data_IF_686632471100
#
_entry.id   IF_686632471100
#
_cell.length_a   1.000
_cell.length_b   1.000
_cell.length_c   1.000
_cell.angle_alpha   90.00
_cell.angle_beta   90.00
_cell.angle_gamma   90.00
#
_symmetry.space_group_name_H-M   'P 1'
#
loop_
_entity.id
_entity.type
_entity.pdbx_description
1 polymer ?
#
# COMPACT_ATOMS: atom_id res chain seq x y z
N UNK A 1 14.30 7.89 -20.30
CA UNK A 1 14.62 6.18 -19.68
C UNK A 1 13.31 5.96 -20.47
N UNK A 2 13.63 4.63 -21.23
CA UNK A 2 12.59 3.66 -22.19
C UNK A 2 11.43 3.18 -21.74
N UNK A 3 10.57 3.30 -22.85
CA UNK A 3 8.69 2.51 -22.24
C UNK A 3 8.73 1.18 -21.72
N UNK A 4 9.48 0.57 -22.51
CA UNK A 4 10.06 -1.12 -21.97
C UNK A 4 10.55 -1.00 -20.45
N UNK A 5 11.42 -0.17 -19.67
CA UNK A 5 11.99 -0.10 -18.54
C UNK A 5 11.10 0.58 -17.83
N UNK A 6 10.02 1.40 -18.07
CA UNK A 6 8.75 1.59 -17.38
C UNK A 6 7.66 0.62 -17.03
N UNK A 7 7.61 -0.15 -17.64
CA UNK A 7 6.83 -1.38 -18.01
C UNK A 7 7.34 -2.49 -17.01
N UNK A 8 8.31 -2.60 -16.97
CA UNK A 8 9.47 -3.33 -16.04
C UNK A 8 9.16 -2.81 -14.35
N UNK A 9 9.54 -1.28 -14.22
CA UNK A 9 9.66 -0.89 -12.73
C UNK A 9 7.98 -0.59 -12.45
N UNK A 10 7.17 -0.96 -13.34
CA UNK A 10 5.70 -0.62 -12.47
C UNK A 10 5.09 -2.20 -12.20
N UNK A 11 5.81 -3.26 -13.66
CA UNK A 11 5.43 -4.71 -12.42
C UNK A 11 6.21 -4.70 -11.72
N UNK A 12 7.90 -4.75 -10.91
CA UNK A 12 8.10 -5.00 -10.39
C UNK A 12 7.90 -4.30 -9.02
N UNK A 13 6.79 -3.29 -9.18
CA UNK A 13 6.42 -2.37 -8.09
C UNK A 13 5.08 -3.37 -7.99
N UNK A 14 3.79 -3.80 -8.63
CA UNK A 14 3.04 -4.34 -8.42
C UNK A 14 3.32 -6.19 -7.99
N UNK A 15 4.25 -6.48 -8.50
CA UNK A 15 5.01 -8.01 -7.72
C UNK A 15 5.39 -7.44 -6.30
N UNK A 16 5.51 -6.92 -5.83
CA UNK A 16 6.38 -6.21 -4.94
C UNK A 16 4.70 -5.89 -3.92
N UNK A 17 4.50 -4.85 -3.70
CA UNK A 17 3.01 -4.75 -3.33
C UNK A 17 2.33 -5.88 -2.98
N UNK A 18 2.16 -6.58 -4.05
CA UNK A 18 1.17 -7.67 -3.77
C UNK A 18 1.94 -8.98 -3.05
N UNK A 19 3.46 -9.38 -3.17
CA UNK A 19 4.49 -9.86 -2.11
C UNK A 19 3.74 -9.53 -0.64
N UNK A 20 3.92 -8.29 -0.44
CA UNK A 20 3.86 -7.03 0.45
C UNK A 20 2.38 -7.66 1.26
N UNK A 21 1.67 -7.55 0.13
CA UNK A 21 0.12 -7.67 0.94
C UNK A 21 -0.14 -9.15 1.30
N UNK A 22 0.23 -10.67 1.05
CA UNK A 22 0.18 -11.94 1.63
C UNK A 22 1.28 -11.61 2.48
N UNK A 23 2.27 -11.21 2.71
CA UNK A 23 3.24 -11.37 4.07
C UNK A 23 2.70 -10.50 5.12
N UNK A 24 1.44 -9.43 4.55
CA UNK A 24 0.95 -8.59 5.85
C UNK A 24 0.33 -9.82 6.26
N UNK A 25 -0.64 -10.26 5.42
CA UNK A 25 -1.82 -11.34 5.92
C UNK A 25 -1.50 -12.33 6.38
N UNK A 26 -0.18 -13.26 6.38
CA UNK A 26 0.32 -14.13 7.31
C UNK A 26 0.36 -13.14 8.85
N UNK A 27 1.24 -11.93 8.61
CA UNK A 27 1.15 -11.82 10.37
C UNK A 27 0.25 -10.86 10.65
N UNK A 28 -1.11 -10.86 9.95
CA UNK A 28 -2.17 -10.63 10.97
C UNK A 28 -2.52 -12.33 11.66
N UNK A 29 -2.55 -13.13 10.94
CA UNK A 29 -2.76 -14.62 11.24
C UNK A 29 -1.58 -15.14 12.72
N UNK A 30 -0.48 -15.00 12.41
CA UNK A 30 0.22 -15.44 13.81
C UNK A 30 -0.14 -14.16 15.00
N UNK A 31 -0.29 -12.55 14.15
CA UNK A 31 -0.42 -11.60 15.26
C UNK A 31 -1.48 -12.26 16.11
N UNK A 32 -2.83 -12.80 15.43
CA UNK A 32 -4.33 -13.15 16.39
C UNK A 32 -3.94 -14.06 17.28
N UNK A 33 -3.26 -15.47 16.62
CA UNK A 33 -2.61 -16.42 17.64
C UNK A 33 -2.11 -15.82 18.92
N UNK A 34 -0.86 -15.39 18.12
CA UNK A 34 -0.24 -14.39 19.70
C UNK A 34 -0.75 -13.90 20.68
N UNK A 35 -1.63 -12.56 19.71
CA UNK A 35 -2.52 -12.18 20.85
C UNK A 35 -3.61 -12.83 21.88
N UNK A 36 -4.08 -13.97 20.88
CA UNK A 36 -4.82 -14.94 21.73
C UNK A 36 -4.19 -15.45 23.28
N UNK A 37 -2.60 -15.94 22.36
CA UNK A 37 -2.13 -16.63 24.01
C UNK A 37 -1.92 -15.69 24.85
N UNK A 38 -1.32 -14.67 24.44
CA UNK A 38 -0.64 -13.71 25.61
C UNK A 38 -1.65 -13.08 26.16
N UNK A 39 -3.12 -12.71 25.57
CA UNK A 39 -3.85 -12.64 26.50
C UNK A 39 -4.62 -13.68 27.75
N UNK A 40 -4.64 -14.74 27.24
CA UNK A 40 -4.73 -16.20 27.86
C UNK A 40 -3.84 -16.07 29.07
N UNK A 41 -2.63 -15.29 29.31
CA UNK A 41 -2.07 -15.92 30.31
C UNK A 41 -2.25 -14.28 31.59
N UNK A 42 -3.18 -13.21 30.87
CA UNK A 42 -3.14 -12.60 31.61
C UNK A 42 -5.16 -12.36 32.28
N UNK A 43 -5.47 -13.37 31.52
CA UNK A 43 -6.98 -14.06 32.08
C UNK A 43 -6.56 -14.88 33.33
N UNK A 44 -5.70 -15.84 33.25
CA UNK A 44 -5.31 -16.76 34.48
C UNK A 44 -4.96 -16.55 35.71
N UNK A 45 -4.14 -14.96 35.67
CA UNK A 45 -3.91 -14.01 37.26
C UNK A 45 -4.62 -12.92 37.39
N UNK A 46 -5.78 -13.95 38.47
CA UNK A 46 -6.67 -13.82 39.25
C UNK A 46 -6.52 -12.06 40.08
N UNK A 47 -5.19 -12.18 40.02
CA UNK A 47 -4.87 -10.20 41.24
C UNK A 47 -4.78 -9.54 40.10
N UNK A 48 -4.83 -9.08 38.49
CA UNK A 48 -4.31 -7.87 38.23
C UNK A 48 -5.60 -6.79 38.12
N UNK A 49 -4.65 -5.63 38.73
CA UNK A 49 -5.22 -4.40 38.21
C UNK A 49 -6.57 -4.09 37.63
N UNK A 50 -7.53 -4.14 37.44
CA UNK A 50 -8.75 -3.68 36.34
C UNK A 50 -8.51 -2.52 35.22
N UNK A 51 -7.28 -1.09 36.19
CA UNK A 51 -6.80 -0.70 35.30
C UNK A 51 -5.91 -0.82 33.98
N UNK A 52 -4.68 -1.44 34.17
CA UNK A 52 -3.69 -2.27 33.59
C UNK A 52 -4.52 -3.54 32.63
N UNK A 53 -5.27 -4.49 32.87
CA UNK A 53 -6.58 -5.26 31.93
C UNK A 53 -6.89 -3.61 30.53
N UNK A 54 -7.36 -2.59 31.01
CA UNK A 54 -7.94 -1.41 30.18
C UNK A 54 -6.66 -1.09 28.90
N UNK A 55 -5.61 -0.69 29.70
CA UNK A 55 -4.67 -0.40 28.66
C UNK A 55 -3.80 -1.57 27.69
N UNK A 56 -4.26 -2.72 28.27
CA UNK A 56 -3.97 -4.14 27.50
C UNK A 56 -4.91 -5.04 26.74
N UNK A 57 -5.53 -4.13 26.42
CA UNK A 57 -6.72 -4.36 25.40
C UNK A 57 -6.35 -4.61 24.08
N UNK A 58 -5.17 -5.62 24.11
CA UNK A 58 -4.46 -5.70 22.77
C UNK A 58 -5.36 -6.02 21.45
N UNK A 59 -6.99 -6.70 22.03
CA UNK A 59 -7.61 -7.16 20.78
C UNK A 59 -7.95 -6.54 19.99
N UNK A 60 -8.29 -5.21 20.56
CA UNK A 60 -8.66 -3.89 19.86
C UNK A 60 -7.82 -3.09 19.05
N UNK A 61 -6.84 -2.67 19.23
CA UNK A 61 -5.84 -1.68 19.06
C UNK A 61 -5.55 -2.24 17.31
N UNK A 62 -4.70 -3.11 17.88
CA UNK A 62 -3.90 -3.73 16.58
C UNK A 62 -4.55 -5.04 15.39
N UNK A 63 -5.86 -5.08 15.18
CA UNK A 63 -6.87 -5.29 14.68
C UNK A 63 -6.96 -3.95 13.73
N UNK A 64 -7.17 -2.97 14.50
CA UNK A 64 -7.72 -1.66 13.98
C UNK A 64 -6.32 -1.00 13.03
N UNK A 65 -5.04 -1.44 13.56
CA UNK A 65 -3.91 -0.37 13.16
C UNK A 65 -3.48 -1.61 11.76
N UNK A 66 -3.56 -3.33 11.55
CA UNK A 66 -3.66 -3.99 10.62
C UNK A 66 -4.77 -3.51 9.24
N UNK A 67 -5.63 -3.04 9.74
CA UNK A 67 -6.73 -3.14 8.60
C UNK A 67 -6.78 -1.55 8.35
N UNK A 68 -6.36 -0.66 8.65
CA UNK A 68 -5.76 0.31 8.02
C UNK A 68 -4.70 0.41 6.81
N UNK A 69 -3.72 -0.57 7.68
CA UNK A 69 -2.79 -0.98 6.25
C UNK A 69 -3.38 -1.98 5.31
N UNK A 70 -4.17 -2.77 5.51
CA UNK A 70 -4.92 -3.03 4.57
C UNK A 70 -5.72 -2.18 3.51
N UNK A 71 -6.71 -1.44 4.23
CA UNK A 71 -7.50 -0.83 3.73
C UNK A 71 -6.56 0.06 2.22
N UNK A 72 -5.29 0.69 2.95
CA UNK A 72 -4.59 1.43 2.30
C UNK A 72 -3.93 0.55 1.03
N UNK A 73 -3.46 -1.08 0.95
CA UNK A 73 -3.61 -2.07 -0.27
C UNK A 73 -4.50 -1.81 -1.01
N UNK A 74 -5.65 -2.20 -0.53
CA UNK A 74 -6.60 -2.15 -1.19
C UNK A 74 -6.73 -0.89 -2.41
N UNK A 75 -6.99 0.17 -1.51
CA UNK A 75 -6.90 1.63 -2.50
C UNK A 75 -6.23 1.58 -3.23
N UNK A 76 -4.62 1.68 -2.91
CA UNK A 76 -4.43 1.09 -4.01
C UNK A 76 -4.20 0.61 -5.25
N UNK A 77 -4.85 -0.61 -4.76
CA UNK A 77 -4.99 -1.89 -6.30
C UNK A 77 -6.07 -1.38 -6.76
N UNK A 78 -6.99 -0.96 -6.46
CA UNK A 78 -8.42 -0.57 -6.83
C UNK A 78 -8.32 0.54 -7.59
N UNK A 79 -7.25 1.84 -6.90
CA UNK A 79 -6.90 2.88 -7.77
C UNK A 79 -5.99 2.57 -9.05
N UNK A 80 -5.21 1.72 -9.09
CA UNK A 80 -4.56 1.00 -10.18
C UNK A 80 -5.43 0.39 -11.28
N UNK A 81 -6.32 -0.80 -10.70
CA UNK A 81 -7.42 -1.35 -11.55
C UNK A 81 -7.92 -0.62 -12.42
N UNK A 82 -8.66 0.60 -11.78
CA UNK A 82 -9.08 1.71 -12.54
C UNK A 82 -8.88 2.35 -13.69
N UNK A 83 -7.48 2.58 -13.10
CA UNK A 83 -6.41 3.75 -14.35
C UNK A 83 -6.24 2.49 -15.58
N UNK A 84 -5.71 1.19 -15.03
CA UNK A 84 -5.48 0.48 -16.08
C UNK A 84 -7.20 0.37 -16.88
N UNK A 85 -7.99 0.36 -16.50
CA UNK A 85 -9.43 -0.13 -17.09
C UNK A 85 -9.33 1.28 -17.95
N UNK A 86 -9.15 2.27 -17.48
CA UNK A 86 -9.30 3.72 -18.23
C UNK A 86 -8.16 3.76 -19.58
N UNK A 87 -7.46 3.10 -19.14
CA UNK A 87 -6.11 3.06 -20.73
C UNK A 87 -6.55 1.63 -21.54
N UNK A 88 -7.99 1.18 -21.64
CA UNK A 88 -8.23 0.43 -22.96
C UNK A 88 -8.30 -0.78 -21.81
N UNK A 89 -7.12 -1.18 -21.12
CA UNK A 89 -6.81 -2.87 -20.32
C UNK A 89 -7.81 -3.55 -20.48
N UNK A 90 -8.60 -4.64 -21.09
CA UNK A 90 -10.18 -4.96 -20.42
C UNK A 90 -9.80 -5.28 -19.29
N UNK A 91 -10.40 -6.09 -18.98
CA UNK A 91 -11.12 -6.49 -17.20
C UNK A 91 -10.03 -7.55 -17.30
N UNK A 92 -9.62 -8.55 -17.30
CA UNK A 92 -8.97 -9.38 -16.95
C UNK A 92 -7.69 -8.88 -16.84
N UNK A 93 -6.95 -8.20 -18.18
CA UNK A 93 -5.32 -7.33 -17.74
C UNK A 93 -5.72 -6.39 -17.14
N UNK A 94 -6.59 -5.95 -16.39
CA UNK A 94 -6.56 -4.79 -15.31
C UNK A 94 -6.74 -5.52 -14.14
N UNK A 95 -7.16 -6.37 -13.67
CA UNK A 95 -7.23 -7.31 -12.48
C UNK A 95 -5.75 -8.11 -12.29
N UNK A 96 -5.04 -8.61 -13.29
CA UNK A 96 -3.84 -9.52 -13.15
C UNK A 96 -2.77 -9.14 -14.28
N UNK A 97 -2.53 -7.88 -14.31
CA UNK A 97 -1.64 -6.98 -14.77
C UNK A 97 -0.30 -8.13 -14.93
N UNK A 98 -0.14 -8.62 -14.41
CA UNK A 98 1.48 -9.50 -14.43
C UNK A 98 1.28 -10.48 -15.14
N UNK A 99 -0.19 -10.95 -15.35
CA UNK A 99 0.20 -12.16 -16.43
C UNK A 99 0.09 -11.38 -17.94
N UNK A 100 -0.08 -10.43 -17.99
CA UNK A 100 -0.36 -9.53 -19.32
C UNK A 100 0.51 -8.22 -19.76
N UNK A 101 1.93 -8.44 -19.12
CA UNK A 101 3.10 -7.46 -19.05
C UNK A 101 3.10 -7.15 -20.46
N UNK A 102 3.39 -7.70 -21.48
CA UNK A 102 4.08 -7.24 -22.62
C UNK A 102 2.63 -6.66 -23.42
N UNK A 103 1.41 -6.99 -23.14
CA UNK A 103 -0.40 -6.70 -23.43
C UNK A 103 -0.43 -5.37 -22.90
N UNK A 104 0.17 -5.08 -22.26
CA UNK A 104 -1.02 -3.97 -20.77
C UNK A 104 0.07 -2.84 -21.91
N UNK A 105 -1.44 -1.41 -21.90
CA UNK A 105 -0.96 -0.08 -21.84
C UNK A 105 -1.48 0.55 -20.70
N UNK A 106 0.08 1.10 -20.47
CA UNK A 106 0.39 1.90 -18.75
C UNK A 106 0.21 3.11 -19.26
N UNK A 107 -0.03 3.63 -20.01
CA UNK A 107 -0.28 5.28 -21.10
C UNK A 107 -1.51 4.97 -21.62
N UNK A 108 -2.54 5.89 -21.35
CA UNK A 108 -3.67 6.10 -22.33
C UNK A 108 -2.97 6.81 -23.52
N UNK A 109 -3.69 6.80 -24.62
CA UNK A 109 -3.50 7.96 -25.94
C UNK A 109 -3.89 9.31 -25.77
N UNK A 110 -5.20 9.47 -24.45
CA UNK A 110 -5.17 11.30 -24.09
C UNK A 110 -4.36 11.54 -23.10
N UNK A 111 -3.80 12.93 -23.63
CA UNK A 111 -3.07 13.41 -22.15
C UNK A 111 -3.93 14.20 -21.05
N UNK A 112 -5.26 14.44 -21.38
CA UNK A 112 -6.09 15.01 -20.23
C UNK A 112 -6.38 13.32 -19.35
N UNK A 113 -6.48 12.01 -19.61
CA UNK A 113 -7.06 11.20 -18.79
C UNK A 113 -5.73 10.84 -18.10
N UNK A 114 -4.34 10.89 -18.89
CA UNK A 114 -2.98 10.63 -17.75
C UNK A 114 -3.01 11.49 -16.50
N UNK A 115 -3.41 12.88 -17.35
CA UNK A 115 -3.51 13.99 -15.93
C UNK A 115 -4.06 13.15 -14.62
N UNK A 116 -5.57 12.85 -15.07
CA UNK A 116 -6.37 13.12 -14.21
C UNK A 116 -6.05 11.60 -13.34
N UNK A 117 -5.36 10.12 -14.46
CA UNK A 117 -5.09 9.56 -13.85
C UNK A 117 -3.95 9.40 -12.42
N UNK A 118 -3.11 9.97 -13.29
CA UNK A 118 -1.78 10.68 -12.05
C UNK A 118 -2.25 11.45 -10.87
N UNK A 119 -3.91 12.59 -11.12
CA UNK A 119 -3.54 13.13 -9.79
C UNK A 119 -4.33 11.96 -8.68
N UNK A 120 -5.19 11.07 -9.23
CA UNK A 120 -6.27 10.11 -8.86
C UNK A 120 -5.24 9.01 -7.91
N UNK A 121 -3.92 8.72 -8.75
CA UNK A 121 -3.05 7.75 -7.86
C UNK A 121 -2.25 8.93 -7.53
N UNK A 122 -1.87 9.67 -7.72
CA UNK A 122 -0.88 10.97 -6.06
C UNK A 122 -1.46 10.64 -5.11
N UNK A 123 -3.21 11.33 -5.09
CA UNK A 123 -4.00 11.32 -3.84
C UNK A 123 -4.34 10.51 -3.06
N UNK A 124 -4.28 9.51 -3.56
CA UNK A 124 -4.93 8.37 -3.37
C UNK A 124 -3.36 7.16 -2.54
N UNK A 125 -2.22 7.76 -2.89
CA UNK A 125 -0.98 7.65 -2.58
C UNK A 125 -1.10 8.17 -1.03
N UNK A 126 -0.75 9.40 -1.21
CA UNK A 126 -0.96 9.76 -0.22
C UNK A 126 -1.50 9.93 1.34
N UNK A 127 -2.92 9.61 0.83
CA UNK A 127 -3.85 8.88 1.70
C UNK A 127 -3.46 7.45 2.53
N UNK A 128 -2.43 6.77 1.48
CA UNK A 128 -2.42 5.82 2.18
C UNK A 128 -1.19 5.81 3.08
N UNK A 129 0.03 6.56 2.37
CA UNK A 129 0.62 6.91 3.44
C UNK A 129 0.54 8.13 5.07
N UNK A 130 -0.23 8.21 4.79
CA UNK A 130 -1.41 8.81 6.00
C UNK A 130 -1.60 7.83 6.79
N UNK A 131 -2.73 6.89 6.73
CA UNK A 131 -2.85 5.94 6.96
C UNK A 131 -1.85 4.84 7.64
N UNK A 132 -0.90 4.87 6.64
CA UNK A 132 -0.15 3.83 7.50
C UNK A 132 0.72 4.80 8.87
N UNK A 133 1.33 6.13 8.64
CA UNK A 133 1.80 6.73 9.59
C UNK A 133 0.81 6.62 10.71
N UNK A 134 -0.34 7.13 11.01
CA UNK A 134 -1.18 6.91 11.90
C UNK A 134 -1.61 5.79 12.47
N UNK A 135 -1.52 4.66 11.80
CA UNK A 135 -0.70 2.73 12.42
C UNK A 135 0.38 2.82 12.87
N UNK A 136 1.69 4.10 12.50
CA UNK A 136 2.53 3.99 13.10
C UNK A 136 2.42 4.55 14.62
N UNK A 137 1.72 5.37 15.08
CA UNK A 137 1.77 6.00 16.13
C UNK A 137 0.82 5.27 17.06
N UNK A 138 0.12 4.45 16.57
CA UNK A 138 -0.83 3.52 17.67
C UNK A 138 -0.02 2.80 17.72
N UNK A 139 0.84 2.12 17.34
CA UNK A 139 1.58 1.19 17.69
C UNK A 139 2.96 1.50 18.03
N UNK A 140 3.19 2.32 18.16
CA UNK A 140 4.54 3.31 19.01
C UNK A 140 3.84 3.61 20.46
N UNK A 141 2.45 3.95 20.63
CA UNK A 141 1.74 4.28 21.85
C UNK A 141 1.20 3.04 22.92
N UNK A 142 1.17 1.55 21.60
CA UNK A 142 0.95 0.70 22.50
C UNK A 142 2.29 -0.17 22.95
N UNK A 143 2.87 -0.21 22.63
CA UNK A 143 4.67 -0.20 23.61
C UNK A 143 5.20 -1.47 23.99
N UNK A 144 4.65 -2.55 22.76
CA UNK A 144 5.85 -4.17 22.99
C UNK A 144 5.55 -5.44 22.16
N UNK A 145 4.87 -4.58 20.76
CA UNK A 145 4.79 -5.53 19.50
C UNK A 145 5.67 -5.10 18.28
N UNK A 146 6.67 -5.43 18.31
CA UNK A 146 7.68 -5.19 17.27
C UNK A 146 7.27 -5.47 15.70
N UNK A 147 6.32 -6.41 15.67
CA UNK A 147 6.26 -6.73 14.79
C UNK A 147 5.11 -6.29 13.77
N UNK A 148 4.12 -6.18 14.36
CA UNK A 148 3.32 -4.44 13.65
C UNK A 148 4.23 -3.88 12.97
N UNK A 149 5.59 -3.05 13.81
CA UNK A 149 6.68 -1.77 13.26
C UNK A 149 7.52 -2.41 11.90
N UNK A 150 7.89 -3.35 11.88
CA UNK A 150 8.34 -4.34 11.20
C UNK A 150 7.23 -4.25 9.94
N UNK A 151 6.34 -5.05 9.92
CA UNK A 151 5.53 -4.64 8.73
C UNK A 151 5.04 -3.35 8.11
N UNK A 152 5.02 -2.70 9.12
CA UNK A 152 5.12 -1.25 8.66
C UNK A 152 6.01 -0.39 7.53
N UNK A 153 7.60 -0.45 8.36
CA UNK A 153 8.48 -0.16 7.67
C UNK A 153 8.54 -0.68 6.46
N UNK A 154 8.74 -2.31 6.31
CA UNK A 154 8.41 -2.79 4.62
C UNK A 154 7.77 -2.10 3.86
N UNK A 155 6.40 -2.01 4.28
CA UNK A 155 5.07 -1.17 3.70
C UNK A 155 5.35 0.21 3.20
N UNK A 156 6.08 1.44 4.11
CA UNK A 156 6.74 2.30 3.99
C UNK A 156 7.50 2.67 2.94
N UNK A 157 8.55 1.88 3.30
CA UNK A 157 9.78 2.00 2.23
C UNK A 157 9.08 1.40 0.65
N UNK A 158 8.65 0.14 0.45
CA UNK A 158 7.87 0.14 -0.80
C UNK A 158 6.97 1.10 -0.93
N UNK A 159 6.04 1.56 -0.69
CA UNK A 159 5.49 2.59 -0.96
C UNK A 159 6.29 4.10 -1.36
N UNK A 160 7.61 4.63 -0.58
CA UNK A 160 8.42 5.51 -0.76
C UNK A 160 9.44 5.06 -2.20
N UNK A 161 9.88 3.75 -2.58
CA UNK A 161 10.58 3.29 -3.27
C UNK A 161 9.65 3.44 -4.54
N UNK A 162 8.66 3.40 -4.62
CA UNK A 162 7.32 3.62 -5.96
C UNK A 162 7.06 4.80 -5.94
N UNK A 163 6.46 6.02 -5.27
CA UNK A 163 6.47 7.06 -5.54
C UNK A 163 7.36 7.89 -6.05
N UNK A 164 8.92 7.70 -6.06
CA UNK A 164 9.99 8.27 -5.86
C UNK A 164 9.54 8.44 -7.86
N UNK A 165 10.24 7.11 -8.48
CA UNK A 165 10.39 7.06 -9.81
C UNK A 165 8.99 7.48 -10.84
N UNK A 166 7.98 7.31 -9.82
CA UNK A 166 6.65 7.31 -10.95
C UNK A 166 5.91 8.64 -10.75
N UNK A 167 6.59 9.88 -9.73
CA UNK A 167 6.82 11.24 -9.82
C UNK A 167 7.82 11.69 -10.91
N UNK A 168 9.05 11.43 -10.40
CA UNK A 168 9.92 12.07 -11.40
C UNK A 168 9.65 11.54 -12.81
N UNK A 169 9.01 10.28 -13.10
CA UNK A 169 8.50 9.91 -14.67
C UNK A 169 7.37 11.10 -14.94
N UNK A 170 6.35 11.34 -14.45
CA UNK A 170 5.70 11.89 -14.76
C UNK A 170 5.70 14.02 -14.59
N UNK A 171 6.79 14.03 -14.17
CA UNK A 171 7.28 15.21 -14.21
C UNK A 171 8.12 15.82 -15.25
N UNK A 172 9.20 14.93 -15.92
CA UNK A 172 9.67 14.66 -17.17
C UNK A 172 9.15 14.55 -18.08
N UNK A 173 8.13 13.48 -17.91
CA UNK A 173 7.20 13.48 -19.10
C UNK A 173 6.30 14.86 -19.61
N UNK A 174 5.78 15.38 -18.44
CA UNK A 174 4.52 17.21 -18.79
C UNK A 174 5.66 17.97 -19.08
N UNK A 175 7.35 17.66 -18.37
CA UNK A 175 8.00 18.71 -19.09
C UNK A 175 8.63 18.78 -20.36
N UNK A 176 9.02 17.46 -20.98
CA UNK A 176 9.07 17.11 -22.34
C UNK A 176 8.66 17.39 -23.31
N UNK A 177 6.90 17.10 -23.04
CA UNK A 177 6.01 17.21 -23.72
C UNK A 177 5.50 18.95 -24.24
N UNK A 178 5.88 19.65 -22.85
CA UNK A 178 5.30 21.35 -22.96
C UNK A 178 6.64 21.85 -24.09
N UNK A 179 7.77 21.29 -23.98
CA UNK A 179 9.14 21.60 -24.50
C UNK A 179 8.56 21.53 -26.31
N UNK A 180 7.92 20.13 -26.85
CA UNK A 180 7.75 19.73 -27.95
C UNK A 180 6.33 20.51 -28.84
N UNK A 181 5.71 21.21 -27.77
CA UNK A 181 4.36 22.16 -28.26
C UNK A 181 4.62 23.35 -28.31
N UNK A 182 6.13 23.38 -28.55
CA UNK A 182 6.77 25.38 -28.69
C UNK A 182 7.59 25.54 -29.91
N UNK A 183 7.63 24.28 -30.50
CA UNK A 183 8.25 24.07 -31.68
C UNK A 183 7.34 23.91 -32.84
#
# INVERSE_FOLDING_TARGET
MNIKNYKKLFFSFDLLLNIVFFLSLFFIFVYIIWAKNYNKQFEDISLMPSTYKKYINWRYLYPVSFSLIYLSIILLQVTKFVILLRNKNGILKSLFPIFFINKINILNSDLKINKTNFIAFFVFLNISLLSILISAIFNIISDRVYWSFIVFIIYFVTIMVSYVPITIYFYNWNHNNKKNRIK
#
